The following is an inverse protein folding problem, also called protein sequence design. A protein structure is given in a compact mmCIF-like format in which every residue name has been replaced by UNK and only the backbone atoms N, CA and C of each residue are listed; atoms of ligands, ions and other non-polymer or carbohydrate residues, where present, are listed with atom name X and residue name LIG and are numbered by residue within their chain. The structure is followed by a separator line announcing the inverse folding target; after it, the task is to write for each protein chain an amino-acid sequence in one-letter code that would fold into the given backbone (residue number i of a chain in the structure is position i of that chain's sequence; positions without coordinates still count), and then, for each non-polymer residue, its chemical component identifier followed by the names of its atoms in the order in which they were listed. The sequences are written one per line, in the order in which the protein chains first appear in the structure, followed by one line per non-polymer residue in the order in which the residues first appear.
data_IF_194803819420
#
_entry.id   IF_194803819420
#
_cell.length_a   1.000
_cell.length_b   1.000
_cell.length_c   1.000
_cell.angle_alpha   90.00
_cell.angle_beta   90.00
_cell.angle_gamma   90.00
#
_symmetry.space_group_name_H-M   'P 1'
#
loop_
_entity.id
_entity.type
_entity.pdbx_description
1 polymer ?
#
# COMPACT_ATOMS: atom_id res chain seq x y z
N UNK A 1 13.85 -3.72 -13.11
CA UNK A 1 13.80 -4.90 -12.73
C UNK A 1 12.37 -4.67 -13.67
N UNK A 2 11.57 -6.01 -14.79
CA UNK A 2 10.12 -5.51 -15.14
C UNK A 2 9.43 -6.86 -14.42
N UNK A 3 10.13 -7.89 -13.47
CA UNK A 3 9.74 -8.77 -12.85
C UNK A 3 9.50 -7.85 -11.51
N UNK A 4 8.30 -7.99 -11.16
CA UNK A 4 7.74 -7.77 -9.30
C UNK A 4 8.28 -8.30 -8.05
N UNK A 5 9.10 -7.65 -7.33
CA UNK A 5 9.72 -8.55 -6.34
C UNK A 5 9.06 -9.75 -4.89
N UNK A 6 7.48 -9.30 -5.20
CA UNK A 6 6.25 -9.36 -4.58
C UNK A 6 6.07 -11.09 -4.29
N UNK A 7 6.39 -11.98 -5.29
CA UNK A 7 5.96 -13.27 -5.00
C UNK A 7 7.38 -14.05 -4.23
N UNK A 8 8.24 -13.40 -4.79
CA UNK A 8 9.43 -14.39 -4.20
C UNK A 8 9.24 -13.45 -2.49
N UNK A 9 9.15 -12.30 -2.05
CA UNK A 9 9.21 -11.93 -0.57
C UNK A 9 8.20 -12.61 0.12
N UNK A 10 6.42 -12.99 -0.77
CA UNK A 10 5.67 -12.83 -0.27
C UNK A 10 5.51 -14.48 0.26
N UNK A 11 6.46 -15.19 0.24
CA UNK A 11 6.65 -16.42 0.64
C UNK A 11 7.84 -16.38 1.61
N UNK A 12 8.63 -15.43 2.45
CA UNK A 12 9.01 -15.58 3.83
C UNK A 12 8.16 -15.65 4.51
N UNK A 13 8.50 -16.30 5.58
CA UNK A 13 7.31 -17.06 6.74
C UNK A 13 7.86 -16.06 8.17
N UNK A 14 8.95 -15.01 7.69
CA UNK A 14 9.20 -14.63 9.35
C UNK A 14 9.30 -12.98 8.69
N UNK A 15 9.39 -12.42 7.50
CA UNK A 15 9.29 -10.90 6.84
C UNK A 15 8.24 -10.17 7.90
N UNK A 16 8.50 -9.44 8.94
CA UNK A 16 7.80 -8.54 9.34
C UNK A 16 7.77 -6.90 8.98
N UNK A 17 8.82 -6.50 8.36
CA UNK A 17 8.87 -5.36 8.39
C UNK A 17 9.28 -5.39 6.60
N UNK A 18 8.65 -4.65 5.63
CA UNK A 18 9.42 -4.67 4.05
C UNK A 18 8.92 -3.29 3.53
N UNK A 19 10.48 -2.59 2.80
CA UNK A 19 10.29 -1.34 2.10
C UNK A 19 10.61 -1.50 1.07
N UNK A 20 10.06 -1.18 0.03
CA UNK A 20 9.89 -1.00 -1.47
C UNK A 20 10.50 0.36 -1.66
N UNK A 21 11.37 0.73 -2.49
CA UNK A 21 12.07 1.84 -2.71
C UNK A 21 12.76 1.28 -4.12
N UNK A 22 12.02 2.55 -5.09
CA UNK A 22 12.09 2.55 -6.22
C UNK A 22 12.63 1.03 -7.18
N UNK A 23 12.01 0.08 -6.22
CA UNK A 23 12.65 -1.33 -6.59
C UNK A 23 11.78 -2.13 -7.75
N UNK A 24 11.06 -1.57 -8.45
CA UNK A 24 10.00 -2.11 -9.33
C UNK A 24 9.67 -1.17 -10.34
N UNK A 25 9.71 -1.16 -11.33
CA UNK A 25 9.22 -0.35 -12.63
C UNK A 25 7.86 -0.49 -13.31
N UNK A 26 7.40 -1.62 -13.35
CA UNK A 26 6.19 -1.53 -13.62
C UNK A 26 5.04 -1.55 -12.89
N UNK A 27 3.13 -1.04 -13.72
CA UNK A 27 2.71 -0.32 -13.19
C UNK A 27 1.39 -0.81 -11.75
N UNK A 28 1.71 -1.95 -11.73
CA UNK A 28 1.00 -2.21 -10.80
C UNK A 28 1.85 -3.20 -9.41
N UNK A 29 1.03 -3.16 -8.09
CA UNK A 29 2.10 -4.11 -6.89
C UNK A 29 0.71 -4.94 -6.59
N UNK A 30 0.84 -6.34 -7.08
CA UNK A 30 -0.10 -7.28 -6.35
C UNK A 30 0.23 -8.10 -5.44
N UNK A 31 0.03 -8.01 -3.92
CA UNK A 31 0.18 -8.54 -2.82
C UNK A 31 -1.17 -9.97 -3.01
N UNK A 32 -0.77 -11.04 -3.48
CA UNK A 32 -1.14 -12.22 -3.92
C UNK A 32 -1.64 -12.86 -2.01
N UNK A 33 -2.92 -13.69 -2.02
CA UNK A 33 -3.97 -13.94 -1.66
C UNK A 33 -2.41 -14.92 -0.56
N UNK A 34 -3.50 -14.89 0.75
CA UNK A 34 -1.88 -15.47 1.45
C UNK A 34 -0.76 -15.39 1.75
N UNK A 35 -0.18 -14.60 1.19
CA UNK A 35 1.22 -14.17 1.19
C UNK A 35 1.41 -12.86 2.84
N UNK A 36 2.60 -12.90 2.65
CA UNK A 36 3.16 -11.81 3.81
C UNK A 36 2.42 -11.73 5.16
N UNK A 37 2.22 -13.04 5.96
CA UNK A 37 1.63 -13.85 6.74
C UNK A 37 1.92 -12.99 8.00
N UNK A 38 2.86 -12.65 8.51
CA UNK A 38 3.39 -11.80 9.80
C UNK A 38 4.27 -10.25 9.53
N UNK A 39 3.95 -9.60 8.18
CA UNK A 39 3.92 -8.44 7.69
C UNK A 39 3.30 -7.37 8.69
N UNK A 40 4.34 -6.40 9.53
CA UNK A 40 3.26 -5.71 10.23
C UNK A 40 3.56 -4.29 9.23
N UNK A 41 4.74 -3.74 9.05
CA UNK A 41 4.83 -2.48 8.43
C UNK A 41 5.28 -2.95 6.80
N UNK A 42 4.20 -1.98 6.22
CA UNK A 42 4.72 -1.55 4.58
C UNK A 42 5.00 -0.47 4.17
N UNK A 43 6.20 -0.02 3.75
CA UNK A 43 6.33 1.34 3.06
C UNK A 43 6.69 1.19 1.11
N UNK A 44 6.18 1.98 0.84
CA UNK A 44 6.15 1.85 -0.66
C UNK A 44 6.70 3.05 -0.84
N UNK A 45 7.95 3.85 -1.29
CA UNK A 45 8.25 4.85 -1.86
C UNK A 45 9.13 4.88 -3.16
N UNK A 46 8.86 6.06 -3.67
CA UNK A 46 9.60 6.48 -5.39
C UNK A 46 8.85 5.67 -6.76
N UNK A 47 7.59 5.23 -6.51
CA UNK A 47 7.53 4.40 -7.77
C UNK A 47 6.97 5.07 -8.45
N UNK A 48 7.57 5.88 -9.62
CA UNK A 48 7.31 6.57 -10.45
C UNK A 48 6.27 6.52 -11.56
N UNK A 49 5.96 5.27 -11.65
CA UNK A 49 5.09 4.82 -12.85
C UNK A 49 4.00 3.84 -11.59
N UNK A 50 3.75 4.00 -11.10
CA UNK A 50 3.19 2.73 -10.24
C UNK A 50 1.20 3.23 -10.29
N UNK A 51 0.73 2.97 -10.77
CA UNK A 51 -0.62 3.20 -10.85
C UNK A 51 -1.27 2.67 -10.31
N UNK A 52 -1.25 1.14 -9.61
CA UNK A 52 -2.78 0.33 -8.72
C UNK A 52 -1.47 -0.38 -7.78
N UNK A 53 -2.23 -0.32 -6.66
CA UNK A 53 -1.92 -1.50 -5.83
C UNK A 53 -3.07 -2.36 -5.56
N UNK A 54 -2.92 -3.66 -5.40
CA UNK A 54 -4.10 -4.46 -5.33
C UNK A 54 -3.67 -5.33 -3.94
N UNK A 55 -4.35 -5.42 -3.45
CA UNK A 55 -4.41 -6.36 -2.18
C UNK A 55 -5.54 -7.52 -1.97
N UNK A 56 -5.26 -8.82 -2.41
CA UNK A 56 -5.87 -10.07 -2.51
C UNK A 56 -6.20 -10.56 -0.95
N UNK A 57 -7.26 -10.80 -1.02
CA UNK A 57 -8.19 -11.62 -0.06
C UNK A 57 -7.13 -12.49 1.08
N UNK A 58 -7.14 -12.09 2.26
CA UNK A 58 -5.95 -12.86 3.36
C UNK A 58 -4.82 -12.47 3.13
N UNK A 59 -4.19 -11.22 2.23
CA UNK A 59 -2.35 -10.68 2.39
C UNK A 59 -2.27 -10.40 3.52
N UNK A 60 -0.87 -10.14 4.06
CA UNK A 60 -0.58 -9.36 5.02
C UNK A 60 -1.75 -9.08 6.31
N UNK A 61 -2.39 -10.24 6.35
CA UNK A 61 -3.46 -10.68 7.92
C UNK A 61 -3.14 -9.40 9.17
N UNK A 62 -1.58 -9.34 9.66
CA UNK A 62 -1.09 -9.00 10.91
C UNK A 62 -1.22 -7.56 9.94
N UNK A 63 -0.67 -6.56 9.26
CA UNK A 63 -0.56 -5.40 8.99
C UNK A 63 -0.93 -4.48 10.25
N UNK A 64 -0.32 -3.38 10.20
CA UNK A 64 -0.47 -2.25 11.11
C UNK A 64 -0.33 -1.12 10.72
N UNK A 65 0.88 -1.05 10.11
CA UNK A 65 1.42 0.28 9.57
C UNK A 65 1.48 0.13 7.74
N UNK A 66 0.83 1.06 7.57
CA UNK A 66 1.36 1.16 6.07
C UNK A 66 1.78 2.97 5.58
N UNK A 67 2.80 2.87 4.66
CA UNK A 67 3.17 4.32 4.46
C UNK A 67 3.47 3.99 2.15
N UNK A 68 3.12 5.14 2.07
CA UNK A 68 3.23 5.45 0.75
C UNK A 68 3.44 6.77 0.12
N UNK A 69 4.20 6.48 -0.93
CA UNK A 69 4.68 8.16 -0.68
C UNK A 69 5.79 8.42 -2.48
N UNK A 70 5.76 9.51 -2.63
CA UNK A 70 6.51 9.64 -4.16
C UNK A 70 5.87 9.11 -4.90
N UNK A 71 4.57 8.52 -4.99
CA UNK A 71 3.96 7.57 -6.31
C UNK A 71 3.16 8.57 -6.92
N UNK A 72 3.77 9.27 -7.74
CA UNK A 72 2.87 10.51 -8.80
C UNK A 72 1.96 9.76 -9.11
N UNK A 73 2.12 8.64 -9.86
CA UNK A 73 1.24 8.36 -10.66
C UNK A 73 0.06 7.39 -9.81
N UNK A 74 0.20 7.07 -8.88
CA UNK A 74 -0.91 6.24 -8.20
C UNK A 74 -2.44 6.91 -8.23
N UNK A 75 -2.71 6.35 -8.94
CA UNK A 75 -4.76 6.98 -9.57
C UNK A 75 -5.69 6.75 -8.16
N UNK A 76 -5.58 5.19 -7.87
CA UNK A 76 -6.35 4.57 -6.83
C UNK A 76 -5.71 4.29 -5.56
N UNK A 77 -6.77 4.46 -4.73
CA UNK A 77 -6.49 3.84 -3.44
C UNK A 77 -6.77 2.60 -3.48
N UNK A 78 -5.66 1.63 -2.77
CA UNK A 78 -5.25 0.03 -2.87
C UNK A 78 -6.68 -0.41 -2.67
N UNK A 79 -6.67 -1.59 -3.45
CA UNK A 79 -7.66 -1.94 -3.81
C UNK A 79 -7.92 -2.96 -3.18
N UNK A 80 -9.00 -3.75 -2.32
CA UNK A 80 -9.01 -4.77 -0.95
C UNK A 80 -8.01 -4.43 0.22
N UNK A 81 -8.26 -2.96 0.44
CA UNK A 81 -7.93 -2.39 1.66
C UNK A 81 -9.10 -2.36 2.80
N UNK A 82 -10.07 -3.26 2.83
CA UNK A 82 -10.44 -3.00 3.53
C UNK A 82 -10.47 -4.41 3.88
N UNK A 83 -9.86 -5.39 3.37
CA UNK A 83 -9.13 -6.75 3.75
C UNK A 83 -8.08 -6.67 5.05
N UNK A 84 -7.76 -5.16 5.30
CA UNK A 84 -6.60 -5.32 6.29
C UNK A 84 -7.34 -4.76 7.36
N UNK A 85 -7.90 -5.37 7.99
CA UNK A 85 -8.47 -5.52 9.76
C UNK A 85 -7.73 -4.60 10.80
N UNK A 86 -6.46 -4.77 10.65
CA UNK A 86 -5.44 -4.44 11.82
C UNK A 86 -4.94 -3.19 11.44
N UNK A 87 -5.09 -2.62 10.12
CA UNK A 87 -4.40 -1.12 9.96
C UNK A 87 -4.78 -0.13 11.09
N UNK A 88 -3.69 0.03 11.86
CA UNK A 88 -3.88 1.09 12.89
C UNK A 88 -3.66 2.26 12.98
N UNK A 89 -2.83 2.59 11.44
CA UNK A 89 -1.72 3.71 10.79
C UNK A 89 -1.60 3.45 9.34
N UNK A 90 -1.73 4.39 8.87
CA UNK A 90 -1.61 5.13 7.80
C UNK A 90 -0.55 6.57 7.29
N UNK A 91 0.02 6.64 6.91
CA UNK A 91 0.74 7.70 6.24
C UNK A 91 0.85 7.67 5.00
N UNK A 92 0.62 8.90 4.30
CA UNK A 92 0.74 9.30 3.12
C UNK A 92 1.50 10.93 2.87
N UNK A 93 2.53 11.15 1.65
CA UNK A 93 3.12 12.18 1.72
C UNK A 93 3.59 12.30 0.13
N UNK A 94 3.84 13.87 -0.47
CA UNK A 94 4.17 13.80 -1.90
C UNK A 94 3.04 12.71 -2.56
N UNK A 95 2.06 12.65 -3.16
CA UNK A 95 1.59 11.98 -3.73
C UNK A 95 0.77 12.76 -4.77
N UNK A 96 0.81 11.99 -6.03
CA UNK A 96 -0.24 12.48 -7.51
C UNK A 96 -1.29 13.49 -6.83
N UNK A 97 -1.73 14.51 -7.02
CA UNK A 97 -3.08 15.27 -7.26
C UNK A 97 -4.19 14.51 -6.89
N UNK A 98 -4.31 13.88 -8.06
CA UNK A 98 -5.26 12.63 -7.90
C UNK A 98 -5.83 11.90 -6.91
N UNK A 99 -4.70 10.95 -6.16
CA UNK A 99 -4.77 10.73 -5.55
C UNK A 99 -4.92 11.44 -3.77
N UNK A 100 -4.44 12.52 -3.58
CA UNK A 100 -4.83 13.74 -2.87
C UNK A 100 -5.95 13.79 -2.77
N UNK A 101 -6.66 13.93 -3.87
CA UNK A 101 -7.63 14.63 -4.00
C UNK A 101 -8.83 13.42 -4.02
N UNK A 102 -8.97 12.14 -3.80
CA UNK A 102 -9.71 10.40 -3.45
C UNK A 102 -9.51 10.79 -1.77
N UNK A 103 -8.16 10.87 -1.02
CA UNK A 103 -8.22 11.14 0.31
C UNK A 103 -8.46 11.75 1.12
N UNK A 104 -9.09 13.18 0.35
CA UNK A 104 -9.11 14.31 1.10
C UNK A 104 -10.08 14.06 1.89
N UNK A 105 -11.17 15.38 2.54
CA UNK A 105 -11.98 15.51 3.77
C UNK A 105 -13.34 14.90 2.78
N UNK A 106 -13.35 15.19 1.28
CA UNK A 106 -14.90 15.31 0.62
C UNK A 106 -14.21 14.61 -0.82
N UNK A 107 -13.30 13.52 -0.30
CA UNK A 107 -12.79 12.55 -1.76
C UNK A 107 -13.79 11.21 -1.72
N UNK A 108 -13.67 10.71 -2.41
CA UNK A 108 -14.13 9.34 -2.97
C UNK A 108 -13.93 8.77 -1.79
N UNK A 109 -12.69 8.34 -1.42
CA UNK A 109 -12.07 7.01 -0.68
C UNK A 109 -11.59 7.58 0.91
N UNK A 110 -12.19 8.83 1.27
CA UNK A 110 -12.43 9.48 2.20
C UNK A 110 -13.00 8.15 3.02
N UNK A 111 -13.88 7.32 3.10
CA UNK A 111 -14.43 6.52 4.30
C UNK A 111 -13.77 5.14 3.99
N UNK A 112 -12.44 4.66 3.45
CA UNK A 112 -12.01 3.74 3.75
C UNK A 112 -10.62 4.52 4.16
N UNK A 113 -10.14 4.97 4.25
CA UNK A 113 -8.76 6.23 5.21
C UNK A 113 -9.66 6.25 6.33
N UNK A 114 -10.89 6.54 6.51
CA UNK A 114 -11.81 6.70 7.76
C UNK A 114 -12.15 5.46 8.84
N UNK A 115 -11.56 4.56 8.83
CA UNK A 115 -11.76 3.11 9.59
C UNK A 115 -10.28 3.36 10.10
N UNK A 116 -9.29 3.90 9.65
CA UNK A 116 -7.88 3.50 10.61
C UNK A 116 -7.58 4.68 11.41
N UNK A 117 -7.13 4.24 12.72
CA UNK A 117 -7.28 5.53 13.78
C UNK A 117 -6.68 6.13 13.67
N UNK A 118 -5.44 6.65 12.85
CA UNK A 118 -4.29 7.22 12.91
C UNK A 118 -3.89 8.07 11.29
N UNK A 119 -4.13 9.07 10.93
CA UNK A 119 -3.81 8.83 9.86
C UNK A 119 -3.13 10.05 9.55
N UNK A 120 -1.82 10.58 8.70
CA UNK A 120 -1.38 11.48 8.26
C UNK A 120 -1.13 11.77 6.82
N UNK A 121 -1.58 12.67 6.76
CA UNK A 121 -0.66 13.74 5.05
C UNK A 121 0.25 14.44 5.43
N UNK A 122 1.07 14.52 4.31
CA UNK A 122 1.82 15.55 4.34
C UNK A 122 2.06 16.14 3.03
#
# INVERSE_FOLDING_TARGET
MDESPLPALGSLPNLVELQLVDSYIGEELIFEAYSFKKLKNLVIEEFSQLHTIVIQGGAMPDLKEMSLSKCPELRMFPRGIHSLAKVEKLTVYDMGKEFAARIRRNGKDRVMVGRIPVVHFQ
#
